data_IF_538557374785
#
_entry.id   IF_538557374785
#
_cell.length_a   1.000
_cell.length_b   1.000
_cell.length_c   1.000
_cell.angle_alpha   90.00
_cell.angle_beta   90.00
_cell.angle_gamma   90.00
#
_symmetry.space_group_name_H-M   'P 1'
#
loop_
_entity.id
_entity.type
_entity.pdbx_description
1 polymer ?
#
# COMPACT_ATOMS: atom_id res chain seq x y z
N UNK A 1 -15.96 3.13 5.47
CA UNK A 1 -15.51 3.33 6.66
C UNK A 1 -13.88 2.69 6.78
N UNK A 2 -13.10 3.44 6.72
CA UNK A 2 -11.67 2.50 7.11
C UNK A 2 -11.04 3.46 8.46
N UNK A 3 -12.00 3.04 9.71
CA UNK A 3 -11.74 4.08 10.61
C UNK A 3 -9.93 2.97 11.10
N UNK A 4 -9.07 3.51 11.57
CA UNK A 4 -8.26 3.17 12.49
C UNK A 4 -6.64 3.73 11.90
N UNK A 5 -6.59 3.93 11.03
CA UNK A 5 -4.90 5.54 10.98
C UNK A 5 -5.28 6.66 12.02
N UNK A 6 -6.29 6.91 12.52
CA UNK A 6 -6.26 8.39 13.24
C UNK A 6 -6.19 7.48 14.63
N UNK A 7 -6.13 6.43 15.00
CA UNK A 7 -6.43 6.13 16.48
C UNK A 7 -4.71 5.80 16.85
N UNK A 8 -4.09 5.34 15.25
CA UNK A 8 -2.65 5.10 15.82
C UNK A 8 -1.90 6.16 15.89
N UNK A 9 -2.07 7.54 15.05
CA UNK A 9 -1.82 8.71 15.52
C UNK A 9 -2.09 8.99 17.08
N UNK A 10 -3.41 8.83 17.53
CA UNK A 10 -3.49 9.13 19.13
C UNK A 10 -2.87 8.59 19.87
N UNK A 11 -2.64 6.77 19.78
CA UNK A 11 -1.45 6.11 20.55
C UNK A 11 -0.03 6.70 20.59
N UNK A 12 0.39 7.02 19.77
CA UNK A 12 1.45 7.67 19.38
C UNK A 12 1.73 8.80 20.16
N UNK A 13 0.98 9.97 20.23
CA UNK A 13 1.19 10.95 21.09
C UNK A 13 0.93 10.79 22.40
N UNK A 14 -0.13 9.48 22.88
CA UNK A 14 0.23 9.72 24.54
C UNK A 14 1.37 8.92 25.03
N UNK A 15 2.56 8.36 24.44
CA UNK A 15 3.71 7.78 24.61
C UNK A 15 5.08 8.01 25.57
N UNK A 16 5.26 9.75 24.90
CA UNK A 16 6.52 10.36 24.99
C UNK A 16 7.14 10.21 26.78
N UNK A 17 6.64 9.67 27.55
CA UNK A 17 6.72 9.73 29.13
C UNK A 17 7.43 8.61 29.69
N UNK A 18 8.97 8.66 30.06
CA UNK A 18 9.50 8.02 30.68
C UNK A 18 10.03 6.41 30.12
N UNK A 19 11.90 6.76 30.20
CA UNK A 19 12.61 6.48 31.36
C UNK A 19 12.76 4.74 31.45
N UNK A 20 12.84 3.71 30.19
CA UNK A 20 13.86 3.21 29.78
C UNK A 20 13.46 2.93 28.19
N UNK A 21 14.44 3.24 27.43
CA UNK A 21 14.69 3.58 25.97
C UNK A 21 14.62 3.15 24.83
N UNK A 22 15.38 1.40 25.18
CA UNK A 22 15.97 0.82 23.85
C UNK A 22 14.93 0.22 23.75
N UNK A 23 14.59 -1.04 25.10
CA UNK A 23 14.12 -2.15 25.05
C UNK A 23 12.29 -1.87 24.54
N UNK A 24 11.86 -0.45 25.44
CA UNK A 24 10.59 -0.30 25.23
C UNK A 24 10.61 0.08 24.05
N UNK A 25 11.10 0.21 22.89
CA UNK A 25 11.34 1.02 21.63
C UNK A 25 10.84 0.33 20.70
N UNK A 26 12.11 -0.94 20.86
CA UNK A 26 11.63 -2.76 20.26
C UNK A 26 10.13 -2.95 20.39
N UNK A 27 9.75 -2.86 21.66
CA UNK A 27 8.66 -3.78 22.27
C UNK A 27 7.65 -2.88 21.19
N UNK A 28 7.33 -1.93 21.11
CA UNK A 28 6.41 -1.05 20.52
C UNK A 28 6.56 -0.74 19.13
N UNK A 29 8.26 -0.94 18.69
CA UNK A 29 8.27 -1.06 17.40
C UNK A 29 7.16 -2.33 16.53
N UNK A 30 7.59 -3.46 17.50
CA UNK A 30 7.18 -4.45 17.60
C UNK A 30 5.42 -4.83 16.72
N UNK A 31 5.22 -4.15 18.35
CA UNK A 31 3.45 -4.25 18.45
C UNK A 31 3.02 -3.37 17.36
N UNK A 32 3.48 -2.18 17.02
CA UNK A 32 3.38 -1.88 15.92
C UNK A 32 3.10 -2.26 14.34
N UNK A 33 4.68 -2.95 14.05
CA UNK A 33 4.50 -3.34 12.89
C UNK A 33 3.60 -4.66 12.85
N UNK A 34 3.14 -5.47 14.11
CA UNK A 34 2.22 -6.23 13.81
C UNK A 34 1.20 -5.99 13.61
N UNK A 35 0.52 -5.15 14.06
CA UNK A 35 -0.67 -4.05 13.61
C UNK A 35 -1.27 -3.88 12.58
N UNK A 36 0.40 -3.14 12.14
CA UNK A 36 0.10 -2.43 10.22
C UNK A 36 0.22 -4.31 9.65
N UNK A 37 0.78 -5.49 9.51
CA UNK A 37 0.74 -6.52 9.18
C UNK A 37 -0.40 -6.82 8.85
N UNK A 38 -1.48 -6.71 9.94
CA UNK A 38 -2.72 -7.53 10.45
C UNK A 38 -3.29 -6.91 9.36
N UNK A 39 -3.74 -5.40 9.79
CA UNK A 39 -4.37 -4.05 8.37
C UNK A 39 -3.84 -4.52 7.38
N UNK A 40 -2.78 -4.46 7.09
CA UNK A 40 -2.45 -4.97 5.36
C UNK A 40 -2.82 -6.03 4.81
N UNK A 41 -3.07 -6.70 5.74
CA UNK A 41 -4.04 -8.18 4.98
C UNK A 41 -5.33 -7.72 4.52
N UNK A 42 -6.26 -7.25 5.26
CA UNK A 42 -7.34 -6.33 5.11
C UNK A 42 -7.81 -5.35 3.92
N UNK A 43 -6.84 -4.74 3.95
CA UNK A 43 -6.34 -3.62 2.76
C UNK A 43 -5.98 -4.57 1.54
N UNK A 44 -5.40 -6.08 1.76
CA UNK A 44 -5.12 -6.61 0.38
C UNK A 44 -6.76 -7.28 0.15
N UNK A 45 -7.05 -7.34 0.42
CA UNK A 45 -8.37 -8.66 0.48
C UNK A 45 -9.24 -7.46 -0.14
N UNK A 46 -9.18 -6.18 0.60
CA UNK A 46 -10.36 -4.87 -0.23
C UNK A 46 -9.65 -4.67 -1.88
N UNK A 47 -8.15 -4.28 -1.39
CA UNK A 47 -8.10 -3.98 -3.04
C UNK A 47 -8.03 -5.67 -4.22
N UNK A 48 -7.95 -6.22 -3.31
CA UNK A 48 -8.59 -7.18 -4.51
C UNK A 48 -9.55 -7.44 -5.03
N UNK A 49 -10.51 -7.63 -4.18
CA UNK A 49 -11.82 -7.48 -4.50
C UNK A 49 -12.55 -6.22 -5.31
N UNK A 50 -11.69 -5.01 -4.74
CA UNK A 50 -11.76 -4.06 -6.03
C UNK A 50 -11.39 -4.33 -7.55
N UNK A 51 -9.86 -4.98 -7.42
CA UNK A 51 -9.24 -4.73 -8.51
C UNK A 51 -10.51 -5.54 -9.79
N UNK A 52 -10.22 -6.99 -8.91
CA UNK A 52 -12.20 -7.80 -9.88
C UNK A 52 -12.78 -6.97 -10.23
N UNK A 53 -13.47 -6.26 -9.78
CA UNK A 53 -14.60 -5.38 -10.35
C UNK A 53 -14.05 -4.56 -11.34
N UNK A 54 -13.04 -3.90 -11.22
CA UNK A 54 -12.45 -2.53 -11.66
C UNK A 54 -12.25 -3.48 -13.13
N UNK A 55 -11.25 -4.32 -13.61
CA UNK A 55 -11.05 -5.38 -14.35
C UNK A 55 -11.87 -5.89 -15.23
N UNK A 56 -13.10 -5.82 -14.41
CA UNK A 56 -14.28 -6.17 -15.71
C UNK A 56 -14.72 -4.84 -15.77
N UNK A 57 -14.85 -3.64 -15.46
CA UNK A 57 -15.53 -2.54 -15.82
C UNK A 57 -14.72 -1.56 -14.94
N UNK A 58 -14.10 -0.89 -15.91
CA UNK A 58 -12.90 0.12 -15.76
C UNK A 58 -13.48 1.13 -15.86
N UNK A 59 -14.85 1.73 -15.94
CA UNK A 59 -15.98 2.50 -15.58
C UNK A 59 -16.29 2.62 -14.11
N UNK A 60 -16.25 1.64 -12.93
CA UNK A 60 -16.60 0.96 -11.90
C UNK A 60 -15.50 2.43 -11.25
N UNK A 61 -16.85 3.83 -10.88
CA UNK A 61 -15.90 4.54 -10.14
C UNK A 61 -16.11 4.08 -9.02
N UNK A 62 -16.79 3.23 -8.33
CA UNK A 62 -16.42 3.11 -6.57
C UNK A 62 -15.44 2.00 -6.45
N UNK A 63 -15.00 0.78 -7.64
CA UNK A 63 -14.27 0.30 -7.51
C UNK A 63 -12.71 0.94 -8.08
N UNK A 64 -12.63 1.94 -8.63
CA UNK A 64 -11.49 2.73 -8.78
C UNK A 64 -11.08 3.46 -7.27
N UNK A 65 -12.38 4.13 -6.82
CA UNK A 65 -12.12 5.00 -5.36
C UNK A 65 -11.72 3.83 -4.78
N UNK A 66 -11.84 2.58 -4.44
CA UNK A 66 -11.76 1.90 -3.37
C UNK A 66 -10.16 1.60 -3.52
N UNK A 67 -9.80 0.87 -4.70
CA UNK A 67 -8.14 0.75 -5.30
C UNK A 67 -7.74 2.11 -4.55
N UNK A 68 -7.73 2.71 -4.72
CA UNK A 68 -6.89 4.47 -4.71
C UNK A 68 -6.83 4.85 -2.88
N UNK A 69 -8.02 3.94 -2.54
CA UNK A 69 -7.97 4.52 -1.09
C UNK A 69 -7.21 3.12 -0.49
N UNK A 70 -7.42 1.88 -0.76
CA UNK A 70 -6.20 0.70 -0.09
C UNK A 70 -4.24 1.31 -0.39
N UNK A 71 -4.06 2.27 -1.59
CA UNK A 71 -3.04 2.58 -1.70
C UNK A 71 -2.55 3.65 -0.99
N UNK A 72 -4.10 5.07 -0.18
CA UNK A 72 -3.52 5.79 -0.30
C UNK A 72 -3.29 5.38 1.20
N UNK A 73 -3.84 4.38 1.74
CA UNK A 73 -3.72 4.39 3.20
C UNK A 73 -2.73 3.54 3.54
N UNK A 74 -1.87 2.58 3.02
CA UNK A 74 -0.62 2.32 2.87
C UNK A 74 0.32 3.29 2.57
N UNK A 75 0.29 3.45 2.02
CA UNK A 75 1.27 4.66 1.44
C UNK A 75 1.33 5.62 3.11
N UNK A 76 0.15 5.41 3.69
CA UNK A 76 0.28 6.61 4.68
C UNK A 76 1.26 6.11 5.51
N UNK A 77 0.69 4.93 5.53
CA UNK A 77 1.10 4.26 7.43
C UNK A 77 2.36 3.35 7.10
N UNK A 78 2.75 2.88 5.88
CA UNK A 78 3.62 2.15 5.97
C UNK A 78 5.46 3.24 6.87
N UNK A 79 5.57 4.04 5.74
CA UNK A 79 6.78 4.66 6.91
C UNK A 79 6.76 4.41 8.78
N UNK A 80 5.58 4.01 9.54
CA UNK A 80 5.32 4.01 10.55
C UNK A 80 6.48 3.05 11.33
N UNK A 81 6.18 1.65 10.51
CA UNK A 81 6.93 0.81 10.71
C UNK A 81 8.12 0.54 9.46
N UNK A 82 8.70 1.11 9.27
CA UNK A 82 10.41 1.12 8.51
C UNK A 82 10.00 0.66 6.89
N UNK A 83 8.50 0.37 6.40
CA UNK A 83 8.37 -0.10 5.48
C UNK A 83 8.18 0.89 3.91
N UNK A 84 9.46 1.53 4.18
CA UNK A 84 9.47 3.28 2.92
C UNK A 84 9.07 2.37 1.47
N UNK A 85 9.62 1.47 1.61
CA UNK A 85 9.77 1.05 -0.20
C UNK A 85 8.39 0.66 -0.72
N UNK A 86 7.66 0.18 0.57
CA UNK A 86 6.03 -0.65 0.21
C UNK A 86 5.30 0.75 -0.11
N UNK A 87 5.56 1.94 0.93
CA UNK A 87 4.94 3.04 1.40
C UNK A 87 4.80 3.75 -0.12
N UNK A 88 6.48 4.14 -0.91
CA UNK A 88 6.40 4.38 -2.67
C UNK A 88 6.28 3.83 -3.25
N UNK A 89 6.31 2.54 -3.23
CA UNK A 89 5.29 1.34 -3.86
C UNK A 89 3.87 1.80 -4.19
N UNK A 90 3.41 1.76 -3.14
CA UNK A 90 2.11 2.29 -2.91
C UNK A 90 1.70 3.77 -3.52
N UNK A 91 2.57 4.74 -3.34
CA UNK A 91 2.03 6.09 -3.56
C UNK A 91 2.33 6.20 -5.64
N UNK A 92 3.02 5.34 -6.29
CA UNK A 92 3.19 5.97 -7.74
C UNK A 92 1.66 4.46 -7.91
N UNK A 93 1.36 3.84 -7.24
CA UNK A 93 0.12 2.81 -7.94
C UNK A 93 -0.95 4.06 -7.75
N UNK A 94 -1.08 4.67 -6.79
CA UNK A 94 -2.23 5.48 -6.32
C UNK A 94 -2.09 6.57 -7.71
N UNK A 95 -0.82 7.13 -7.87
CA UNK A 95 -0.38 8.05 -9.27
C UNK A 95 -0.86 7.42 -10.58
N UNK A 96 -0.71 6.25 -10.53
CA UNK A 96 -1.26 5.71 -11.85
C UNK A 96 -2.72 5.59 -11.81
N UNK A 97 -3.07 4.89 -10.55
CA UNK A 97 -4.96 5.65 -10.94
C UNK A 97 -5.50 6.59 -11.31
N UNK A 98 -4.68 7.75 -10.86
CA UNK A 98 -4.86 9.28 -10.90
C UNK A 98 -4.87 9.54 -12.35
N UNK A 99 -4.02 9.19 -12.96
CA UNK A 99 -3.65 9.42 -14.77
C UNK A 99 -4.57 8.06 -15.51
N UNK A 100 -5.14 7.23 -14.49
CA UNK A 100 -6.37 6.46 -15.40
C UNK A 100 -7.63 7.15 -15.08
N UNK A 101 -8.10 8.16 -14.34
CA UNK A 101 -9.04 8.79 -13.69
C UNK A 101 -9.16 10.05 -14.46
N UNK A 102 -8.35 10.71 -15.19
CA UNK A 102 -7.63 11.43 -16.07
C UNK A 102 -7.56 11.86 -17.13
N UNK A 103 -7.25 10.41 -17.95
CA UNK A 103 -6.71 9.73 -19.02
C UNK A 103 -7.48 8.88 -19.39
N UNK A 104 -8.96 8.70 -19.16
CA UNK A 104 -9.26 6.96 -19.87
C UNK A 104 -9.01 6.27 -21.33
N UNK A 105 -8.52 7.07 -22.12
CA UNK A 105 -7.63 6.65 -22.82
C UNK A 105 -6.10 5.48 -22.51
N UNK A 106 -5.53 5.99 -21.72
CA UNK A 106 -4.49 5.81 -21.12
C UNK A 106 -4.94 4.00 -20.04
N UNK A 107 -6.27 3.56 -20.29
CA UNK A 107 -6.59 2.65 -19.43
C UNK A 107 -6.97 0.97 -20.42
N UNK A 108 -5.82 1.28 -21.26
CA UNK A 108 -5.50 0.14 -22.17
C UNK A 108 -5.57 -1.76 -21.26
N UNK A 109 -5.42 -2.56 -22.25
CA UNK A 109 -5.03 -4.21 -21.20
C UNK A 109 -3.57 -4.40 -20.88
N UNK A 110 -2.80 -3.67 -21.08
CA UNK A 110 -1.36 -3.38 -21.14
C UNK A 110 -1.27 -2.74 -19.57
N UNK A 111 -1.73 -1.64 -19.95
CA UNK A 111 -1.97 -1.02 -18.17
C UNK A 111 -2.89 -1.68 -17.09
N UNK A 112 -3.71 -2.17 -17.41
CA UNK A 112 -4.17 -3.08 -16.37
C UNK A 112 -3.72 -3.90 -15.88
N UNK A 113 -3.40 -5.11 -16.72
CA UNK A 113 -2.18 -6.23 -16.75
C UNK A 113 -1.19 -5.45 -15.22
N UNK A 114 -0.52 -4.67 -15.99
CA UNK A 114 0.65 -3.94 -15.39
C UNK A 114 0.39 -3.37 -13.77
N UNK A 115 -1.01 -3.02 -13.60
CA UNK A 115 -1.56 -2.67 -12.31
C UNK A 115 -1.93 -4.03 -11.45
N UNK A 116 -2.37 -4.77 -12.21
CA UNK A 116 -2.51 -5.89 -11.65
C UNK A 116 -1.07 -7.01 -10.79
N UNK A 117 -0.61 -6.86 -11.75
CA UNK A 117 1.22 -7.26 -11.87
C UNK A 117 1.71 -6.64 -10.14
N UNK A 118 1.12 -5.32 -10.30
CA UNK A 118 1.88 -5.02 -9.52
C UNK A 118 1.29 -4.60 -7.98
N UNK A 119 -0.30 -4.58 -8.30
CA UNK A 119 -0.69 -5.00 -6.62
C UNK A 119 -0.94 -6.51 -6.32
N UNK A 120 -0.27 -7.52 -7.12
CA UNK A 120 -0.01 -9.37 -6.88
C UNK A 120 1.49 -8.84 -6.10
N UNK A 121 2.86 -8.24 -6.19
CA UNK A 121 3.59 -7.97 -5.60
C UNK A 121 3.02 -7.65 -3.96
N UNK A 122 2.21 -6.86 -3.67
CA UNK A 122 2.19 -6.56 -2.46
C UNK A 122 2.30 -7.14 -0.91
N UNK A 123 1.71 -8.23 -1.21
CA UNK A 123 2.06 -9.28 -0.18
C UNK A 123 3.20 -10.10 -0.45
N UNK A 124 3.99 -10.02 -1.04
CA UNK A 124 5.24 -10.34 -0.64
C UNK A 124 6.44 -9.06 0.00
N UNK A 125 5.74 -7.65 -0.15
CA UNK A 125 6.14 -6.42 0.43
C UNK A 125 5.86 -6.86 2.23
N UNK A 126 4.73 -7.73 2.82
CA UNK A 126 4.29 -8.13 4.15
C UNK A 126 5.13 -8.98 4.27
N UNK A 127 5.47 -10.34 3.60
CA UNK A 127 6.36 -11.22 3.94
C UNK A 127 7.68 -10.59 4.12
N UNK A 128 8.17 -9.74 3.39
CA UNK A 128 9.34 -8.86 3.47
C UNK A 128 9.82 -8.57 5.09
N UNK A 129 9.00 -7.62 5.53
CA UNK A 129 8.87 -6.90 6.21
C UNK A 129 8.52 -7.95 7.61
N UNK A 130 7.52 -8.88 7.46
CA UNK A 130 7.80 -9.77 8.39
C UNK A 130 8.82 -10.64 8.86
N UNK A 131 9.58 -10.59 7.95
CA UNK A 131 10.65 -11.92 7.87
C UNK A 131 12.04 -10.81 8.18
N UNK A 132 11.99 -9.52 8.04
CA UNK A 132 13.26 -8.86 8.17
C UNK A 132 13.78 -9.01 7.01
N UNK A 133 13.04 -8.67 5.64
CA UNK A 133 14.10 -9.25 5.07
C UNK A 133 13.89 -8.05 3.79
N UNK A 134 15.04 -7.46 2.91
CA UNK A 134 14.44 -6.66 1.56
C UNK A 134 13.24 -6.78 0.95
N UNK A 135 13.24 -5.44 0.53
CA UNK A 135 11.78 -5.49 -0.39
C UNK A 135 11.71 -6.90 -1.70
N UNK A 136 10.58 -7.18 -2.11
CA UNK A 136 10.91 -8.13 -3.18
C UNK A 136 11.45 -7.52 -4.45
N UNK A 137 12.79 -8.64 -4.59
CA UNK A 137 13.52 -8.06 -6.09
C UNK A 137 12.34 -8.34 -7.65
N UNK A 138 11.61 -8.72 -7.77
CA UNK A 138 10.55 -8.85 -8.51
C UNK A 138 9.48 -7.60 -8.54
N UNK A 139 9.56 -7.16 -7.88
CA UNK A 139 8.79 -5.56 -7.40
C UNK A 139 9.82 -4.86 -8.28
N UNK A 140 10.86 -4.28 -8.64
CA UNK A 140 11.26 -3.11 -9.02
C UNK A 140 10.77 -3.34 -11.00
N UNK A 141 10.73 -4.51 -11.18
CA UNK A 141 10.64 -4.74 -12.55
C UNK A 141 9.31 -4.45 -13.16
N UNK A 142 8.30 -4.62 -12.26
CA UNK A 142 7.17 -4.54 -12.20
C UNK A 142 6.72 -3.01 -12.13
N UNK A 143 7.48 -2.45 -11.18
CA UNK A 143 7.47 -1.04 -10.68
C UNK A 143 8.17 0.32 -11.76
N UNK A 144 9.11 -0.18 -12.58
CA UNK A 144 9.62 0.53 -13.35
C UNK A 144 8.42 0.29 -15.17
N UNK A 145 7.72 -0.50 -14.73
CA UNK A 145 6.84 -0.66 -15.84
C UNK A 145 5.49 0.53 -15.43
N UNK A 146 4.98 0.46 -14.20
CA UNK A 146 4.33 1.44 -13.86
C UNK A 146 5.13 2.57 -13.82
N UNK A 147 6.21 3.14 -13.18
CA UNK A 147 6.59 4.37 -14.04
C UNK A 147 6.54 4.74 -15.11
N UNK A 148 6.40 3.94 -15.94
CA UNK A 148 6.69 4.49 -17.50
C UNK A 148 4.91 4.48 -17.87
N UNK A 149 4.36 4.18 -17.32
CA UNK A 149 2.82 4.15 -17.92
C UNK A 149 2.40 5.96 -17.34
N UNK A 150 2.84 6.12 -15.94
CA UNK A 150 3.09 7.56 -15.34
C UNK A 150 3.56 8.23 -16.31
N UNK A 151 4.64 8.74 -16.69
CA UNK A 151 5.18 9.32 -17.83
C UNK A 151 5.02 9.58 -18.85
N UNK A 152 3.76 8.93 -19.72
CA UNK A 152 3.53 9.24 -20.69
C UNK A 152 2.43 9.92 -20.89
#
# INVERSE_FOLDING_TARGET
>A
MIVWIQSLVTRFSAWTRRGRRAAVVEEVDTELRDAFLAELTDILQSIDTALARWRANPSDIDAHKQLRRGFHTIKGSAPLVGADLLGNYCKDLERLMNEFQERPAKVTPIAISTLAQAIGLLPAFGESLRADRPAPVLASAVHQRVLRLIAR
#
